data_IF_390173929705
#
_entry.id   IF_390173929705
#
_cell.length_a   1.000
_cell.length_b   1.000
_cell.length_c   1.000
_cell.angle_alpha   90.00
_cell.angle_beta   90.00
_cell.angle_gamma   90.00
#
_symmetry.space_group_name_H-M   'P 1'
#
loop_
_entity.id
_entity.type
_entity.pdbx_description
1 polymer ?
#
# COMPACT_ATOMS: atom_id res chain seq x y z
N UNK A 1 16.08 6.48 -15.74
CA UNK A 1 15.59 5.00 -15.18
C UNK A 1 15.99 4.06 -16.36
N UNK A 2 16.73 2.82 -15.69
CA UNK A 2 17.20 1.91 -16.49
C UNK A 2 16.16 1.31 -16.79
N UNK A 3 16.49 0.10 -17.99
CA UNK A 3 15.45 -0.63 -18.03
C UNK A 3 15.17 -1.98 -16.90
N UNK A 4 16.41 -2.22 -16.51
CA UNK A 4 16.51 -3.40 -15.57
C UNK A 4 15.29 -2.88 -14.17
N UNK A 5 15.31 -1.68 -13.89
CA UNK A 5 14.92 -0.93 -13.00
C UNK A 5 13.23 -0.86 -13.07
N UNK A 6 13.18 -0.67 -14.23
CA UNK A 6 11.56 -0.51 -14.78
C UNK A 6 10.76 -1.77 -14.90
N UNK A 7 11.36 -3.06 -15.27
CA UNK A 7 11.40 -4.66 -15.06
C UNK A 7 10.73 -5.01 -13.63
N UNK A 8 11.66 -5.05 -12.74
CA UNK A 8 11.91 -5.01 -11.84
C UNK A 8 10.80 -4.36 -10.84
N UNK A 9 10.33 -3.36 -11.38
CA UNK A 9 8.97 -2.32 -10.63
C UNK A 9 7.45 -3.01 -11.38
N UNK A 10 7.34 -3.40 -12.74
CA UNK A 10 7.07 -4.13 -12.88
C UNK A 10 6.30 -5.22 -12.78
N UNK A 11 7.43 -6.16 -12.35
CA UNK A 11 7.22 -7.16 -11.71
C UNK A 11 6.49 -7.20 -10.38
N UNK A 12 7.15 -6.36 -9.03
CA UNK A 12 6.53 -6.19 -8.27
C UNK A 12 4.78 -5.41 -8.23
N UNK A 13 4.53 -4.69 -9.15
CA UNK A 13 3.79 -4.23 -9.51
C UNK A 13 2.46 -5.28 -10.00
N UNK A 14 3.04 -6.50 -10.72
CA UNK A 14 2.01 -7.75 -11.09
C UNK A 14 2.05 -8.80 -9.61
N UNK A 15 3.17 -8.48 -8.61
CA UNK A 15 2.77 -9.09 -7.45
C UNK A 15 1.61 -8.51 -6.52
N UNK A 16 2.06 -7.39 -6.54
CA UNK A 16 1.44 -6.50 -5.58
C UNK A 16 -0.33 -6.68 -5.83
N UNK A 17 -0.84 -6.91 -7.29
CA UNK A 17 -1.90 -6.50 -8.01
C UNK A 17 -2.85 -7.88 -7.57
N UNK A 18 -1.95 -9.13 -7.49
CA UNK A 18 -2.42 -10.09 -7.49
C UNK A 18 -2.33 -10.55 -5.91
N UNK A 19 -2.00 -9.89 -4.58
CA UNK A 19 -2.15 -10.03 -3.48
C UNK A 19 -3.07 -9.19 -3.24
N UNK A 20 -3.63 -7.87 -3.43
CA UNK A 20 -4.16 -7.54 -3.26
C UNK A 20 -5.61 -7.33 -3.73
N UNK A 21 -6.08 -8.34 -5.08
CA UNK A 21 -6.89 -8.28 -5.83
C UNK A 21 -7.50 -9.61 -5.28
N UNK A 22 -6.47 -10.88 -4.48
CA UNK A 22 -6.87 -11.73 -3.31
C UNK A 22 -7.78 -10.96 -2.47
N UNK A 23 -7.49 -10.05 -1.66
CA UNK A 23 -7.99 -9.57 -0.55
C UNK A 23 -9.89 -8.82 -1.21
N UNK A 24 -9.50 -8.20 -1.80
CA UNK A 24 -10.89 -7.29 -2.13
C UNK A 24 -11.74 -8.06 -3.17
N UNK A 25 -11.19 -8.75 -4.38
CA UNK A 25 -11.99 -9.38 -5.00
C UNK A 25 -12.31 -8.64 -6.20
N UNK A 26 -11.42 -7.46 -6.56
CA UNK A 26 -11.95 -6.50 -7.53
C UNK A 26 -10.62 -6.09 -7.98
N UNK A 27 -10.46 -6.06 -9.49
CA UNK A 27 -9.13 -6.27 -10.31
C UNK A 27 -9.02 -4.84 -10.27
N UNK A 28 -9.81 -3.37 -10.71
CA UNK A 28 -9.76 -2.69 -10.97
C UNK A 28 -9.71 -1.84 -9.41
N UNK A 29 -10.05 -1.74 -8.50
CA UNK A 29 -9.89 -1.66 -7.09
C UNK A 29 -8.70 -2.10 -6.81
N UNK A 30 -7.91 -3.52 -7.08
CA UNK A 30 -7.01 -3.95 -6.36
C UNK A 30 -5.52 -3.14 -7.17
N UNK A 31 -5.94 -2.61 -8.86
CA UNK A 31 -5.10 -1.74 -8.81
C UNK A 31 -4.93 -0.06 -8.54
N UNK A 32 -5.85 0.59 -8.40
CA UNK A 32 -6.07 1.62 -7.45
C UNK A 32 -5.16 2.05 -6.15
N UNK A 33 -5.32 0.78 -5.42
CA UNK A 33 -4.79 0.65 -4.16
C UNK A 33 -3.46 0.17 -4.67
N UNK A 34 -3.10 -0.40 -5.53
CA UNK A 34 -1.20 -0.40 -5.63
C UNK A 34 -0.82 0.64 -6.09
N UNK A 35 -1.78 1.60 -7.10
CA UNK A 35 -1.09 3.22 -7.35
C UNK A 35 -1.21 3.62 -6.06
N UNK A 36 -2.01 3.75 -4.92
CA UNK A 36 -1.72 4.29 -3.57
C UNK A 36 -0.22 3.81 -2.82
N UNK A 37 -0.01 2.78 -2.93
CA UNK A 37 1.15 1.68 -2.39
C UNK A 37 2.23 2.32 -2.80
N UNK A 38 2.25 2.55 -4.53
CA UNK A 38 3.87 3.04 -4.89
C UNK A 38 3.92 4.58 -4.74
N UNK A 39 2.96 5.38 -4.96
CA UNK A 39 2.97 6.42 -4.68
C UNK A 39 3.76 6.88 -3.15
N UNK A 40 3.02 5.78 -1.85
CA UNK A 40 3.50 5.74 -0.81
C UNK A 40 5.13 5.42 -0.29
N UNK A 41 5.50 4.29 -1.56
CA UNK A 41 6.72 3.62 -1.46
C UNK A 41 7.39 4.74 -1.84
N UNK A 42 7.14 5.34 -2.90
CA UNK A 42 8.44 6.59 -3.84
C UNK A 42 8.83 7.52 -2.76
N UNK A 43 7.29 8.35 -1.93
CA UNK A 43 7.34 9.44 -1.21
C UNK A 43 7.83 8.92 -0.03
N UNK A 44 8.47 7.74 0.48
CA UNK A 44 9.31 7.67 1.67
C UNK A 44 10.38 6.55 1.51
N UNK A 45 10.61 6.44 -0.10
CA UNK A 45 11.96 4.83 0.10
C UNK A 45 13.43 5.58 0.64
N UNK A 46 13.47 7.10 1.00
CA UNK A 46 14.30 7.96 1.40
C UNK A 46 14.72 7.51 2.81
N UNK A 47 13.25 7.35 3.30
CA UNK A 47 13.47 6.83 4.69
C UNK A 47 13.95 5.18 5.22
N UNK A 48 14.04 4.47 4.28
CA UNK A 48 14.38 3.30 4.09
C UNK A 48 15.93 2.69 4.94
N UNK A 49 15.95 2.71 5.64
CA UNK A 49 17.71 2.43 6.18
C UNK A 49 18.16 1.61 5.92
N UNK A 50 17.54 -0.25 5.65
CA UNK A 50 17.71 -1.26 5.00
C UNK A 50 17.50 -1.34 3.47
N UNK A 51 18.09 -1.13 2.39
CA UNK A 51 17.68 -1.57 0.85
C UNK A 51 17.13 -3.03 0.68
N UNK A 52 17.91 -3.18 1.24
CA UNK A 52 17.61 -5.29 1.56
C UNK A 52 16.20 -5.46 1.52
N UNK A 53 15.88 -4.53 2.61
CA UNK A 53 14.50 -4.87 3.24
C UNK A 53 13.45 -4.39 1.98
N UNK A 54 13.57 -3.65 1.40
CA UNK A 54 12.73 -3.01 0.53
C UNK A 54 11.70 -3.57 0.13
N UNK A 55 11.55 -5.38 -0.26
CA UNK A 55 10.20 -5.71 -0.75
C UNK A 55 9.52 -5.88 0.82
N UNK A 56 9.72 -6.25 1.37
CA UNK A 56 8.97 -6.75 2.78
C UNK A 56 8.63 -5.13 3.03
N UNK A 57 9.29 -3.81 2.98
CA UNK A 57 8.71 -2.87 3.26
C UNK A 57 7.49 -2.45 2.61
N UNK A 58 7.66 -2.65 1.20
CA UNK A 58 6.48 -2.15 -0.16
C UNK A 58 5.22 -3.56 1.09
N UNK A 59 5.64 -4.64 1.04
CA UNK A 59 4.62 -5.30 1.16
C UNK A 59 3.89 -4.80 3.03
N UNK A 60 4.81 -4.74 3.58
CA UNK A 60 3.74 -3.62 4.42
C UNK A 60 3.09 -2.66 4.15
N UNK A 61 3.69 -2.10 3.57
CA UNK A 61 2.42 -0.89 3.36
C UNK A 61 1.61 -1.64 2.56
N UNK A 62 1.50 -2.46 1.90
CA UNK A 62 0.65 -2.80 0.59
C UNK A 62 -1.00 -2.97 1.86
N UNK A 63 -0.22 -3.90 2.95
CA UNK A 63 -1.18 -4.24 3.70
C UNK A 63 -1.97 -3.55 4.83
N UNK A 64 -1.17 -2.34 5.13
CA UNK A 64 -1.62 -0.91 5.45
C UNK A 64 -2.32 -0.40 4.81
N UNK A 65 -2.45 -0.05 3.20
CA UNK A 65 -3.20 -0.14 2.38
C UNK A 65 -4.56 -0.62 2.46
N UNK A 66 -4.74 -1.91 2.02
CA UNK A 66 -5.73 -3.11 2.06
C UNK A 66 -6.50 -2.84 3.65
N UNK A 67 -5.77 -2.84 4.66
CA UNK A 67 -6.54 -2.47 6.00
C UNK A 67 -7.17 -1.30 5.95
N UNK A 68 -6.67 -0.31 5.51
CA UNK A 68 -7.27 1.16 5.17
C UNK A 68 -8.47 1.69 4.41
N UNK A 69 -8.69 0.71 3.15
CA UNK A 69 -9.70 0.22 2.27
C UNK A 69 -10.99 -0.31 3.13
N UNK A 70 -10.38 -1.65 3.75
CA UNK A 70 -11.75 -2.21 4.71
C UNK A 70 -12.05 -1.49 5.43
N UNK A 71 -11.68 -0.70 5.84
CA UNK A 71 -11.93 0.48 7.37
C UNK A 71 -13.06 1.50 7.16
N UNK A 72 -12.35 2.21 5.53
CA UNK A 72 -13.19 3.29 4.73
C UNK A 72 -14.36 2.55 5.04
N UNK A 73 -14.31 1.27 3.61
CA UNK A 73 -15.74 0.99 3.61
C UNK A 73 -16.75 0.40 4.63
N UNK A 74 -15.85 0.09 5.63
CA UNK A 74 -16.92 -0.09 7.07
C UNK A 74 -17.75 1.08 7.48
N UNK A 75 -17.08 2.09 7.52
CA UNK A 75 -17.45 3.94 7.73
C UNK A 75 -18.23 4.13 7.05
N UNK A 76 -17.83 3.69 5.53
CA UNK A 76 -19.09 3.87 4.56
C UNK A 76 -20.45 3.53 4.45
N UNK A 77 -20.34 1.81 4.94
CA UNK A 77 -21.69 1.48 5.28
C UNK A 77 -22.43 1.53 6.67
N UNK A 78 -21.56 2.45 7.68
CA UNK A 78 -22.19 2.61 9.18
C UNK A 78 -21.98 3.98 9.39
N UNK A 79 -21.92 5.21 7.76
CA UNK A 79 -22.50 6.06 8.50
C UNK A 79 -23.96 6.06 8.58
N UNK A 80 -24.34 6.20 9.86
CA UNK A 80 -25.29 7.42 11.03
C UNK A 80 -24.41 8.02 12.01
N UNK A 81 -22.98 7.59 12.67
CA UNK A 81 -21.89 8.60 13.23
C UNK A 81 -20.69 8.34 12.52
N UNK A 82 -20.02 9.59 12.39
CA UNK A 82 -18.50 9.99 11.95
C UNK A 82 -17.88 10.12 13.46
N UNK A 83 -16.56 9.65 13.78
CA UNK A 83 -16.02 10.13 14.20
C UNK A 83 -14.16 10.15 13.23
N UNK A 84 -14.61 11.72 12.72
CA UNK A 84 -12.44 11.94 12.46
C UNK A 84 -11.83 11.63 13.17
N UNK A 85 -10.62 10.80 13.03
CA UNK A 85 -10.10 10.66 13.89
C UNK A 85 -8.42 10.83 13.20
N UNK A 86 -7.96 12.14 13.10
CA UNK A 86 -6.67 12.88 13.32
C UNK A 86 -5.63 11.13 13.43
N UNK A 87 -4.96 11.33 12.53
CA UNK A 87 -3.10 11.35 12.76
C UNK A 87 -2.17 10.14 13.72
N UNK A 88 -1.12 9.97 13.54
CA UNK A 88 0.28 9.31 14.25
C UNK A 88 0.29 7.95 14.46
N UNK A 89 1.10 7.04 14.49
CA UNK A 89 2.19 7.09 15.02
C UNK A 89 2.89 6.66 13.72
N UNK A 90 4.48 7.54 13.21
CA UNK A 90 5.74 7.37 14.16
C UNK A 90 6.47 6.29 14.77
N UNK A 91 6.40 5.10 14.46
CA UNK A 91 6.46 3.95 14.75
C UNK A 91 7.78 2.96 13.90
N UNK A 92 8.20 3.59 12.70
CA UNK A 92 8.82 2.59 11.69
C UNK A 92 10.37 2.89 11.76
N UNK A 93 11.08 2.99 13.06
CA UNK A 93 12.48 2.82 13.25
C UNK A 93 12.96 1.53 14.58
N UNK A 94 13.31 0.60 14.06
CA UNK A 94 13.99 0.13 15.01
C UNK A 94 15.09 -1.19 14.34
#
# INVERSE_FOLDING_TARGET
MDQETLDLWNEMNDRLIHFVNQKVRDKELAKDIVQDVFVKVFSNINTLKNKDKIVSWIFQITRNEVNTYFRNQKYESSSEDLPETETIDKNLTS
#
